data_IF_192588299522
#
_entry.id   IF_192588299522
#
_cell.length_a   1.000
_cell.length_b   1.000
_cell.length_c   1.000
_cell.angle_alpha   90.00
_cell.angle_beta   90.00
_cell.angle_gamma   90.00
#
_symmetry.space_group_name_H-M   'P 1'
#
loop_
_entity.id
_entity.type
_entity.pdbx_description
1 polymer ?
#
# COMPACT_ATOMS: atom_id res chain seq x y z
N UNK A 1 -6.97 -16.23 2.90
CA UNK A 1 -5.87 -14.83 3.37
C UNK A 1 -5.21 -14.45 1.95
N UNK A 2 -5.50 -12.84 2.61
CA UNK A 2 -5.10 -11.87 1.76
C UNK A 2 -4.14 -11.09 2.11
N UNK A 3 -3.16 -10.82 1.57
CA UNK A 3 -1.97 -9.49 1.96
C UNK A 3 -2.51 -8.50 1.26
N UNK A 4 -2.13 -6.81 2.04
CA UNK A 4 -2.22 -5.78 1.70
C UNK A 4 -1.00 -5.02 1.89
N UNK A 5 -0.81 -4.16 1.70
CA UNK A 5 0.23 -3.59 1.89
C UNK A 5 -0.43 -1.59 3.07
N UNK A 6 0.12 -1.76 4.12
CA UNK A 6 -0.02 -0.50 5.31
C UNK A 6 0.95 0.18 4.67
N UNK A 7 0.47 1.52 4.92
CA UNK A 7 1.31 2.85 5.18
C UNK A 7 0.91 3.63 6.11
N UNK A 8 2.16 3.91 7.23
CA UNK A 8 2.02 4.64 7.97
C UNK A 8 2.73 6.02 7.77
N UNK A 9 2.03 6.98 8.30
CA UNK A 9 2.86 8.53 7.63
C UNK A 9 3.21 8.68 8.77
N UNK A 10 4.38 9.88 8.79
CA UNK A 10 5.22 10.07 10.46
C UNK A 10 4.64 10.59 11.00
N UNK A 11 3.23 11.07 11.23
CA UNK A 11 2.53 11.46 11.84
C UNK A 11 1.72 10.06 12.75
N UNK A 12 1.90 9.01 12.22
CA UNK A 12 1.52 7.39 12.80
C UNK A 12 0.06 7.28 12.43
N UNK A 13 -0.67 7.82 11.57
CA UNK A 13 -1.68 7.64 10.56
C UNK A 13 -1.58 6.81 9.76
N UNK A 14 -2.50 5.46 9.69
CA UNK A 14 -2.57 4.26 9.14
C UNK A 14 -3.46 4.41 7.98
N UNK A 15 -2.89 4.18 6.49
CA UNK A 15 -3.61 4.10 5.09
C UNK A 15 -3.18 2.44 4.65
N UNK A 16 -3.73 2.28 3.61
CA UNK A 16 -3.45 1.06 2.69
C UNK A 16 -3.33 1.39 1.39
N UNK A 17 -2.04 0.05 0.77
CA UNK A 17 -1.87 0.29 -0.77
C UNK A 17 -3.68 0.23 -1.69
N UNK A 18 -3.57 1.48 -2.40
CA UNK A 18 -4.99 0.93 -3.48
C UNK A 18 -4.25 0.30 -4.53
N UNK A 19 -5.43 -0.60 -5.35
CA UNK A 19 -5.13 -1.32 -6.42
C UNK A 19 -5.21 -0.14 -7.56
N UNK A 20 -4.08 -0.54 -8.46
CA UNK A 20 -3.77 0.81 -9.40
C UNK A 20 -5.17 0.57 -10.72
N UNK A 21 -5.32 1.97 -10.25
CA UNK A 21 -6.41 2.32 -11.13
C UNK A 21 -6.04 2.80 -13.11
N UNK A 22 -7.07 3.27 -13.40
CA UNK A 22 -7.07 2.49 -14.73
C UNK A 22 -5.37 3.94 -15.38
N UNK A 23 -5.34 4.67 -14.52
CA UNK A 23 -3.83 5.62 -15.50
C UNK A 23 -2.61 4.60 -15.06
N UNK A 24 -2.66 3.53 -14.68
CA UNK A 24 -1.71 2.82 -13.82
C UNK A 24 -1.37 3.40 -12.03
N UNK A 25 -1.35 4.35 -11.90
CA UNK A 25 -1.40 4.86 -10.69
C UNK A 25 -2.09 4.14 -9.42
N UNK A 26 -1.28 3.90 -8.65
CA UNK A 26 -1.47 3.26 -7.35
C UNK A 26 -1.39 4.77 -6.02
N UNK A 27 -2.68 4.91 -5.73
CA UNK A 27 -2.36 6.09 -4.25
C UNK A 27 -2.31 4.86 -2.69
N UNK A 28 -2.84 5.73 -1.69
CA UNK A 28 -3.10 5.82 -0.81
C UNK A 28 -4.71 5.73 -0.50
N UNK A 29 -5.34 4.51 0.11
CA UNK A 29 -6.87 4.56 0.76
C UNK A 29 -7.12 4.27 2.33
N UNK A 30 -7.97 4.71 2.95
CA UNK A 30 -8.60 4.40 4.25
C UNK A 30 -8.87 3.33 5.01
N UNK A 31 -9.05 2.33 3.68
CA UNK A 31 -10.01 0.99 4.23
C UNK A 31 -9.23 -0.31 3.47
N UNK A 32 -9.51 -1.19 4.04
CA UNK A 32 -8.69 -2.15 3.49
C UNK A 32 -9.57 -3.33 2.22
N UNK A 33 -10.74 -2.62 1.97
CA UNK A 33 -12.21 -3.02 1.27
C UNK A 33 -11.27 -2.25 -0.01
N UNK A 34 -10.40 -1.35 0.13
CA UNK A 34 -10.21 -0.63 -1.21
C UNK A 34 -9.00 -0.82 -1.53
N UNK A 35 -8.09 -1.63 -0.85
CA UNK A 35 -6.79 -1.89 -0.53
C UNK A 35 -6.39 -3.31 -2.13
N UNK A 36 -5.38 -3.19 -2.82
CA UNK A 36 -4.77 -3.92 -3.51
C UNK A 36 -4.80 -5.26 -2.45
N UNK A 37 -5.33 -6.44 -2.94
CA UNK A 37 -5.51 -7.70 -1.97
C UNK A 37 -4.61 -8.71 -2.92
N UNK A 38 -2.90 -9.28 -2.37
CA UNK A 38 -1.97 -9.65 -2.88
C UNK A 38 -2.39 -11.22 -2.54
N UNK A 39 -1.89 -11.88 -2.89
CA UNK A 39 -1.78 -13.72 -2.44
C UNK A 39 -0.90 -13.99 -1.77
N UNK A 40 0.39 -13.36 -2.36
CA UNK A 40 1.48 -13.87 -0.93
C UNK A 40 2.31 -12.53 -0.38
N UNK A 41 2.91 -12.41 0.78
CA UNK A 41 3.52 -11.16 1.58
C UNK A 41 4.51 -10.64 0.45
N UNK A 42 5.35 -11.33 -0.25
CA UNK A 42 6.10 -10.83 -1.47
C UNK A 42 5.89 -10.24 -2.28
N UNK A 43 4.40 -10.78 -3.12
CA UNK A 43 4.03 -9.88 -4.23
C UNK A 43 3.61 -8.71 -3.49
N UNK A 44 3.04 -8.44 -2.26
CA UNK A 44 2.85 -7.43 -1.77
C UNK A 44 3.72 -6.30 -1.56
N UNK A 45 5.27 -6.93 -0.81
CA UNK A 45 6.30 -6.44 -0.91
C UNK A 45 6.91 -5.41 -2.06
N UNK A 46 7.05 -6.32 -3.12
CA UNK A 46 7.30 -5.75 -4.68
C UNK A 46 6.14 -4.85 -4.80
N UNK A 47 5.42 -4.46 -4.42
CA UNK A 47 4.58 -3.70 -4.78
C UNK A 47 5.01 -2.10 -4.07
N UNK A 48 5.80 -2.20 -2.64
CA UNK A 48 6.48 -0.94 -2.01
C UNK A 48 7.35 -0.07 -3.28
N UNK A 49 7.93 -0.52 -4.11
CA UNK A 49 8.52 -0.19 -5.08
C UNK A 49 7.82 1.35 -5.54
N UNK A 50 6.59 1.05 -6.41
CA UNK A 50 5.80 2.05 -6.37
C UNK A 50 5.22 2.80 -5.49
N UNK A 51 4.83 2.69 -4.21
CA UNK A 51 4.96 3.81 -3.66
C UNK A 51 5.82 4.77 -3.14
N UNK A 52 6.73 4.06 -2.87
CA UNK A 52 8.15 4.67 -2.72
C UNK A 52 8.94 5.63 -3.86
N UNK A 53 8.17 5.63 -5.10
CA UNK A 53 8.47 6.78 -6.29
C UNK A 53 7.69 8.04 -6.11
N UNK A 54 6.69 8.07 -4.76
CA UNK A 54 5.45 8.86 -4.94
C UNK A 54 5.80 10.01 -4.10
N UNK A 55 6.60 11.10 -4.25
CA UNK A 55 7.09 12.32 -3.34
C UNK A 55 5.64 12.24 -2.47
N UNK A 56 4.58 11.84 -2.67
CA UNK A 56 3.23 11.95 -1.64
C UNK A 56 3.26 11.49 -0.61
N UNK A 57 3.94 10.12 -0.24
CA UNK A 57 4.27 9.13 0.58
C UNK A 57 5.61 9.47 0.80
N UNK A 58 6.59 10.20 0.56
CA UNK A 58 8.01 9.98 1.32
C UNK A 58 7.74 10.25 3.02
N UNK A 59 8.92 9.50 3.29
CA UNK A 59 9.06 9.28 4.81
C UNK A 59 7.37 8.56 5.11
N UNK A 60 6.95 7.83 4.33
CA UNK A 60 6.10 6.53 4.74
C UNK A 60 6.63 5.48 5.61
N UNK A 61 6.59 4.36 6.43
CA UNK A 61 6.87 3.12 6.70
C UNK A 61 5.69 2.06 5.70
N UNK A 62 6.16 1.54 5.41
CA UNK A 62 5.34 0.61 4.30
C UNK A 62 5.67 -1.15 5.01
N UNK A 63 4.55 -1.60 5.52
CA UNK A 63 4.76 -2.93 5.43
C UNK A 63 3.35 -3.38 4.82
N UNK A 64 4.03 -5.22 4.68
CA UNK A 64 2.65 -5.85 4.08
C UNK A 64 2.50 -6.85 5.33
N UNK A 65 0.88 -6.75 5.57
CA UNK A 65 0.13 -7.22 6.66
C UNK A 65 -0.74 -8.40 5.54
N UNK A 66 -1.17 -9.45 6.77
CA UNK A 66 -2.07 -10.71 6.50
C UNK A 66 -3.37 -10.04 6.75
N UNK A 67 -4.66 -9.92 5.91
CA UNK A 67 -6.21 -9.86 6.37
C UNK A 67 -7.00 -10.97 5.99
#
# INVERSE_FOLDING_TARGET
MAWVVMLTSPKGDRFYGEAIDRDGIRYRCASTAQAEAFKTKSDAEESFYYFRFMRALDGYQLEAVEI
#
